data_IF_481720516641
#
_entry.id   IF_481720516641
#
_cell.length_a   1.000
_cell.length_b   1.000
_cell.length_c   1.000
_cell.angle_alpha   90.00
_cell.angle_beta   90.00
_cell.angle_gamma   90.00
#
_symmetry.space_group_name_H-M   'P 1'
#
loop_
_entity.id
_entity.type
_entity.pdbx_description
1 polymer ?
#
# COMPACT_ATOMS: atom_id res chain seq x y z
N UNK A 1 -8.27 2.06 2.45
CA UNK A 1 -8.79 1.81 3.93
C UNK A 1 -8.54 3.32 4.67
N UNK A 2 -7.10 4.07 4.31
CA UNK A 2 -7.72 5.25 4.70
C UNK A 2 -8.32 6.14 4.92
N UNK A 3 -9.18 5.99 4.02
CA UNK A 3 -10.42 7.09 3.61
C UNK A 3 -11.36 6.81 4.67
N UNK A 4 -11.60 5.52 5.71
CA UNK A 4 -12.65 5.35 6.19
C UNK A 4 -12.18 5.58 8.12
N UNK A 5 -10.30 5.36 8.04
CA UNK A 5 -9.70 5.26 9.49
C UNK A 5 -9.25 7.12 10.04
N UNK A 6 -9.63 7.95 8.92
CA UNK A 6 -9.52 9.39 9.20
C UNK A 6 -10.78 10.35 8.64
N UNK A 7 -11.15 11.23 9.87
CA UNK A 7 -12.12 12.09 10.08
C UNK A 7 -11.70 13.10 8.94
N UNK A 8 -10.42 13.55 8.57
CA UNK A 8 -9.82 14.28 7.74
C UNK A 8 -9.87 13.96 6.49
N UNK A 9 -10.15 12.78 5.95
CA UNK A 9 -9.84 12.67 4.71
C UNK A 9 -10.87 13.24 3.37
N UNK A 10 -9.42 14.06 2.63
CA UNK A 10 -10.17 14.88 1.30
C UNK A 10 -10.94 15.80 1.96
N UNK A 11 -10.90 16.47 2.97
CA UNK A 11 -11.59 18.02 3.79
C UNK A 11 -10.50 18.80 4.23
N UNK A 12 -11.30 20.06 3.92
CA UNK A 12 -10.03 20.89 4.00
C UNK A 12 -10.33 21.45 6.10
N UNK A 13 -9.56 22.22 6.28
CA UNK A 13 -9.72 22.69 7.60
C UNK A 13 -10.99 23.59 7.91
N UNK A 14 -11.58 23.10 9.11
CA UNK A 14 -12.75 23.56 9.65
C UNK A 14 -14.06 22.92 8.61
N UNK A 15 -13.42 22.12 8.27
CA UNK A 15 -14.76 20.63 7.36
C UNK A 15 -14.96 19.55 7.84
N UNK A 16 -13.97 19.54 9.05
CA UNK A 16 -14.21 17.87 9.78
C UNK A 16 -14.07 18.22 11.86
N UNK A 17 -14.33 17.35 12.00
CA UNK A 17 -14.32 17.56 14.11
C UNK A 17 -13.32 16.16 14.71
N UNK A 18 -12.78 16.63 15.26
CA UNK A 18 -11.91 15.43 16.04
C UNK A 18 -12.81 14.65 16.87
N UNK A 19 -12.24 13.25 17.24
CA UNK A 19 -12.64 12.65 17.68
C UNK A 19 -12.24 13.16 19.29
N UNK A 20 -13.29 11.70 20.13
CA UNK A 20 -13.61 12.52 21.87
C UNK A 20 -12.04 12.61 22.50
N UNK A 21 -10.43 11.95 21.79
CA UNK A 21 -9.01 12.65 21.83
C UNK A 21 -8.66 13.47 21.82
N UNK A 22 -8.89 14.48 21.21
CA UNK A 22 -8.73 15.41 19.86
C UNK A 22 -8.05 14.89 18.79
N UNK A 23 -7.74 13.82 18.62
CA UNK A 23 -7.47 13.41 17.17
C UNK A 23 -8.21 12.76 16.03
N UNK A 24 -7.75 13.18 15.00
CA UNK A 24 -7.97 12.92 13.44
C UNK A 24 -8.69 10.97 13.23
N UNK A 25 -8.64 10.40 14.23
CA UNK A 25 -8.82 8.70 14.06
C UNK A 25 -10.19 8.64 14.01
N UNK A 26 -10.78 8.15 13.06
CA UNK A 26 -12.25 7.80 13.48
C UNK A 26 -12.31 6.16 14.45
N UNK A 27 -12.64 6.53 15.50
CA UNK A 27 -12.20 5.29 16.46
C UNK A 27 -13.42 4.57 16.20
N UNK A 28 -14.69 4.24 15.83
CA UNK A 28 -15.61 3.78 15.59
C UNK A 28 -15.17 2.51 14.17
N UNK A 29 -14.83 3.79 13.16
CA UNK A 29 -14.11 2.43 12.27
C UNK A 29 -13.22 1.58 12.83
N UNK A 30 -12.30 2.04 13.48
CA UNK A 30 -11.32 1.40 13.84
C UNK A 30 -11.98 -0.06 14.64
N UNK A 31 -12.51 0.23 15.64
CA UNK A 31 -13.53 -1.10 16.26
C UNK A 31 -14.10 -1.35 15.45
N UNK A 32 -14.75 -1.00 14.79
CA UNK A 32 -15.44 -1.93 13.54
C UNK A 32 -14.21 -3.09 12.74
N UNK A 33 -13.38 -2.33 12.31
CA UNK A 33 -12.31 -3.13 11.51
C UNK A 33 -11.49 -4.28 12.45
N UNK A 34 -11.64 -3.85 13.66
CA UNK A 34 -10.92 -4.81 14.63
C UNK A 34 -11.96 -6.72 14.67
N UNK A 35 -13.37 -5.25 14.74
CA UNK A 35 -14.06 -6.38 14.97
C UNK A 35 -14.71 -7.29 13.94
N UNK A 36 -14.45 -6.97 12.72
CA UNK A 36 -14.59 -7.59 11.27
C UNK A 36 -13.54 -8.87 11.35
N UNK A 37 -11.95 -8.23 11.06
CA UNK A 37 -11.15 -8.94 11.05
C UNK A 37 -11.68 -9.89 12.21
N UNK A 38 -11.50 -9.80 13.65
CA UNK A 38 -11.73 -10.77 14.43
C UNK A 38 -12.63 -12.26 13.93
N UNK A 39 -13.89 -11.45 13.89
CA UNK A 39 -15.20 -12.41 13.73
C UNK A 39 -15.08 -13.38 12.17
N UNK A 40 -14.09 -12.74 10.95
CA UNK A 40 -13.95 -13.79 9.81
C UNK A 40 -12.80 -14.70 9.98
N UNK A 41 -11.70 -14.39 10.73
CA UNK A 41 -10.57 -15.49 10.82
C UNK A 41 -11.02 -16.77 12.33
N UNK A 42 -11.94 -16.03 13.07
CA UNK A 42 -12.98 -17.41 13.88
C UNK A 42 -14.40 -17.85 13.09
N UNK A 43 -14.70 -17.57 12.17
CA UNK A 43 -15.32 -18.19 11.54
C UNK A 43 -14.76 -18.85 10.21
N UNK A 44 -13.92 -18.53 9.63
CA UNK A 44 -12.70 -18.81 8.71
C UNK A 44 -11.68 -18.81 8.63
N UNK A 45 -10.44 -19.90 9.35
CA UNK A 45 -9.55 -19.88 9.59
C UNK A 45 -8.49 -19.31 8.89
N UNK A 46 -8.74 -19.72 7.45
CA UNK A 46 -8.25 -20.48 6.54
C UNK A 46 -7.93 -19.05 4.81
N UNK A 47 -8.74 -18.29 5.60
CA UNK A 47 -8.58 -16.76 4.88
C UNK A 47 -7.79 -15.83 4.89
N UNK A 48 -7.76 -15.11 4.07
CA UNK A 48 -6.54 -13.64 3.83
C UNK A 48 -7.63 -12.47 3.90
N UNK A 49 -7.81 -11.77 4.73
CA UNK A 49 -7.78 -10.15 4.48
C UNK A 49 -6.60 -9.23 4.20
N UNK A 50 -6.95 -8.76 3.11
CA UNK A 50 -6.29 -7.50 2.39
C UNK A 50 -6.34 -6.24 2.60
N UNK A 51 -5.91 -5.13 3.15
CA UNK A 51 -5.83 -3.86 3.02
C UNK A 51 -5.16 -3.30 2.34
N UNK A 52 -5.17 -2.12 1.21
CA UNK A 52 -5.02 -1.19 0.86
C UNK A 52 -5.23 -0.19 1.16
N UNK A 53 -3.66 0.18 2.25
CA UNK A 53 -3.81 0.97 3.00
C UNK A 53 -2.83 2.46 2.80
N UNK A 54 -2.94 3.19 2.29
CA UNK A 54 -1.82 4.70 1.39
C UNK A 54 -1.36 5.59 2.87
N UNK A 55 -1.96 5.48 3.68
CA UNK A 55 -0.75 6.17 4.66
C UNK A 55 0.21 5.40 5.38
N UNK A 56 0.81 5.84 6.42
CA UNK A 56 1.95 5.28 7.61
C UNK A 56 1.08 4.67 8.91
N UNK A 57 0.01 4.64 8.52
CA UNK A 57 -0.88 3.80 9.62
C UNK A 57 -0.31 2.54 10.30
N UNK A 58 -0.18 2.60 11.54
CA UNK A 58 1.06 1.47 11.99
C UNK A 58 0.22 0.44 12.03
N UNK A 59 0.52 -1.08 12.76
CA UNK A 59 0.12 -2.32 12.28
C UNK A 59 -1.71 -2.56 12.01
N UNK A 60 -1.22 -2.41 10.63
CA UNK A 60 -2.78 -2.93 9.93
C UNK A 60 -2.59 -4.09 9.81
N UNK A 61 -1.49 -5.08 9.49
CA UNK A 61 -1.53 -6.15 8.96
C UNK A 61 -1.24 -7.11 10.74
N UNK A 62 -0.80 -6.91 11.66
CA UNK A 62 -1.01 -7.01 13.40
C UNK A 62 -2.15 -7.51 13.85
N UNK A 63 -2.15 -8.49 14.61
CA UNK A 63 -3.32 -8.69 15.42
C UNK A 63 -3.77 -8.03 15.90
N UNK A 64 -5.42 -7.98 16.45
CA UNK A 64 -5.84 -6.88 17.03
C UNK A 64 -5.73 -6.71 18.53
N UNK A 65 -5.57 -8.19 19.23
CA UNK A 65 -4.87 -8.23 20.88
C UNK A 65 -3.79 -7.85 21.19
N UNK A 66 -2.90 -7.54 20.08
CA UNK A 66 -1.29 -6.47 20.09
C UNK A 66 -1.92 -5.01 19.98
N UNK A 67 -3.02 -4.60 19.44
CA UNK A 67 -3.73 -3.24 19.03
C UNK A 67 -3.65 -3.08 17.34
N UNK A 68 -2.57 -4.07 16.76
CA UNK A 68 -3.42 -3.74 14.94
C UNK A 68 -4.76 -3.77 14.71
N UNK A 69 -5.05 -3.75 13.13
CA UNK A 69 -6.56 -3.62 12.84
C UNK A 69 -6.62 -5.12 12.00
N UNK A 70 -5.73 -5.95 12.12
CA UNK A 70 -6.31 -7.75 12.49
C UNK A 70 -6.17 -7.96 10.72
N UNK A 71 -5.73 -7.36 9.71
CA UNK A 71 -5.52 -7.33 8.68
C UNK A 71 -4.85 -8.54 8.65
N UNK A 72 -4.54 -9.51 7.24
CA UNK A 72 -3.53 -10.88 7.45
C UNK A 72 -2.70 -10.00 6.31
N UNK A 73 -2.58 -9.09 5.05
CA UNK A 73 -1.66 -8.72 4.68
C UNK A 73 -1.92 -7.22 4.37
N UNK A 74 -1.24 -6.57 3.77
CA UNK A 74 -1.03 -4.83 3.88
C UNK A 74 -0.43 -4.60 2.62
N UNK A 75 -1.07 -3.98 0.94
CA UNK A 75 -0.60 -3.56 -0.18
C UNK A 75 0.31 -2.36 0.22
N UNK A 76 1.76 -3.15 -0.88
CA UNK A 76 3.07 -2.39 -0.03
C UNK A 76 3.15 -1.06 -1.31
N UNK A 77 2.63 0.16 -1.34
CA UNK A 77 2.02 0.84 -2.17
C UNK A 77 3.67 1.46 -2.11
N UNK A 78 4.09 1.61 -1.16
CA UNK A 78 5.59 2.29 -1.25
C UNK A 78 6.39 1.62 -2.38
N UNK A 79 6.93 0.16 -2.07
CA UNK A 79 7.55 -0.92 -2.90
C UNK A 79 6.90 -0.65 -4.63
N UNK A 80 5.69 -0.71 -4.63
CA UNK A 80 5.09 -0.42 -6.16
C UNK A 80 5.50 0.55 -6.34
N UNK A 81 5.15 1.79 -5.95
CA UNK A 81 5.83 2.98 -6.76
C UNK A 81 7.18 3.40 -7.01
N UNK A 82 8.39 3.32 -6.10
CA UNK A 82 9.65 3.13 -5.98
C UNK A 82 10.16 2.28 -7.58
N UNK A 83 9.54 1.03 -7.51
CA UNK A 83 10.03 0.08 -8.63
C UNK A 83 9.64 0.47 -9.37
N UNK A 84 8.16 0.76 -9.93
CA UNK A 84 7.38 1.09 -11.13
C UNK A 84 8.54 2.16 -11.63
N UNK A 85 8.66 3.11 -11.24
CA UNK A 85 9.47 4.44 -11.25
C UNK A 85 11.27 3.88 -11.62
N UNK A 86 11.60 3.27 -10.85
CA UNK A 86 12.96 2.54 -11.09
C UNK A 86 12.43 2.25 -12.65
N UNK A 87 11.97 1.26 -13.17
CA UNK A 87 11.99 0.50 -14.32
C UNK A 87 11.51 1.09 -15.56
N UNK A 88 10.98 2.78 -14.79
CA UNK A 88 10.77 3.66 -16.39
C UNK A 88 11.96 4.51 -16.46
N UNK A 89 12.35 4.51 -15.96
CA UNK A 89 13.77 5.11 -16.28
C UNK A 89 15.16 4.77 -17.02
N UNK A 90 15.47 5.18 -17.71
CA UNK A 90 16.53 4.61 -18.79
C UNK A 90 17.96 3.74 -17.74
N UNK A 91 18.21 2.88 -18.42
CA UNK A 91 19.28 2.10 -17.79
C UNK A 91 20.58 2.84 -17.50
N UNK A 92 20.98 3.10 -17.89
CA UNK A 92 21.95 4.92 -18.14
C UNK A 92 21.84 5.15 -16.52
N UNK A 93 20.88 5.87 -16.34
CA UNK A 93 20.28 6.63 -14.83
C UNK A 93 20.12 6.02 -13.89
N UNK A 94 19.83 5.02 -13.84
CA UNK A 94 19.48 3.75 -12.82
C UNK A 94 20.08 3.42 -11.70
N UNK A 95 22.03 4.01 -11.84
CA UNK A 95 22.68 3.84 -10.78
C UNK A 95 22.61 5.16 -10.12
N UNK A 96 21.69 6.27 -10.69
CA UNK A 96 21.55 7.59 -9.51
C UNK A 96 20.46 7.27 -8.46
N UNK A 97 19.92 5.80 -8.98
CA UNK A 97 18.68 5.57 -7.93
C UNK A 97 17.98 4.19 -7.98
N UNK A 98 19.23 3.98 -7.35
CA UNK A 98 18.99 2.29 -6.54
C UNK A 98 19.05 2.13 -5.16
N UNK A 99 18.65 3.64 -4.64
CA UNK A 99 17.68 3.53 -3.27
C UNK A 99 16.45 3.32 -3.69
N UNK A 100 15.44 3.87 -4.80
CA UNK A 100 14.34 3.01 -5.09
C UNK A 100 13.91 1.81 -5.02
N UNK A 101 14.81 0.80 -5.56
CA UNK A 101 15.21 -0.77 -5.17
C UNK A 101 15.32 -1.23 -4.14
N UNK A 102 15.88 -0.54 -3.21
CA UNK A 102 16.17 -0.99 -2.03
C UNK A 102 15.42 -0.59 -0.87
N UNK A 103 15.11 0.20 -0.74
CA UNK A 103 14.76 1.32 0.52
C UNK A 103 13.26 0.37 1.31
N UNK A 104 12.64 0.16 -0.05
CA UNK A 104 11.29 -0.67 0.66
C UNK A 104 12.04 -1.99 1.44
N UNK A 105 12.78 -2.25 1.52
CA UNK A 105 13.94 -3.51 2.78
C UNK A 105 13.94 -2.98 4.06
N UNK A 106 14.09 -1.27 4.29
CA UNK A 106 14.14 -0.76 5.66
C UNK A 106 12.70 -0.92 6.06
N UNK A 107 11.83 -1.39 5.30
CA UNK A 107 10.48 -1.43 5.99
C UNK A 107 9.61 -2.80 5.95
N UNK A 108 10.09 -3.49 4.88
CA UNK A 108 9.73 -4.65 4.39
C UNK A 108 8.98 -5.65 5.37
N UNK A 109 9.70 -5.77 6.71
CA UNK A 109 9.00 -6.90 7.61
C UNK A 109 8.46 -5.75 8.95
N UNK A 110 8.01 -4.61 8.91
CA UNK A 110 7.08 -3.93 9.45
C UNK A 110 5.72 -4.65 10.19
N UNK A 111 5.10 -5.02 8.62
CA UNK A 111 3.94 -5.43 8.15
C UNK A 111 4.15 -7.07 7.74
N UNK A 112 2.83 -7.55 7.08
CA UNK A 112 2.73 -8.91 6.13
C UNK A 112 2.50 -7.88 5.00
N UNK A 113 3.34 -7.65 4.12
CA UNK A 113 3.01 -6.98 2.53
C UNK A 113 3.05 -8.17 1.73
N UNK A 114 2.28 -7.29 0.98
CA UNK A 114 1.75 -7.78 -0.45
C UNK A 114 2.39 -7.15 -1.47
N UNK A 115 2.78 -7.50 -2.68
CA UNK A 115 3.44 -7.25 -2.94
C UNK A 115 2.79 -6.35 -4.74
N UNK A 116 1.94 -5.51 -4.67
CA UNK A 116 0.73 -4.91 -5.58
C UNK A 116 1.08 -4.38 -7.31
N UNK A 117 0.84 -4.87 -8.36
CA UNK A 117 0.66 -4.54 -9.77
C UNK A 117 -0.63 -4.28 -10.33
N UNK A 118 -1.50 -3.65 -9.83
CA UNK A 118 -2.88 -3.41 -9.58
C UNK A 118 -3.24 -2.80 -10.88
N UNK A 119 -4.55 -2.81 -11.55
CA UNK A 119 -5.61 -1.91 -12.11
C UNK A 119 -5.25 -0.77 -11.99
N UNK A 120 -5.17 -0.23 -10.74
CA UNK A 120 -4.92 1.27 -10.88
C UNK A 120 -4.07 2.10 -11.29
N UNK A 121 -2.77 0.88 -11.83
CA UNK A 121 -1.37 1.13 -12.48
C UNK A 121 -1.38 1.00 -13.58
N UNK A 122 -2.48 0.89 -14.75
CA UNK A 122 -2.58 0.45 -15.95
C UNK A 122 -3.96 1.02 -16.71
N UNK A 123 -4.17 3.02 -15.70
CA UNK A 123 -4.83 3.41 -15.79
C UNK A 123 -4.60 5.02 -16.27
N UNK A 124 -5.85 5.83 -16.66
CA UNK A 124 -5.63 7.44 -16.68
C UNK A 124 -4.05 7.84 -17.03
N UNK A 125 -3.70 7.66 -18.13
CA UNK A 125 -2.80 7.45 -19.19
C UNK A 125 -1.52 7.46 -18.43
N UNK A 126 -1.21 6.71 -17.29
CA UNK A 126 -0.12 5.91 -16.74
C UNK A 126 0.65 5.44 -17.39
N UNK A 127 0.01 4.49 -18.75
CA UNK A 127 0.41 3.56 -19.59
C UNK A 127 0.35 1.76 -19.28
N UNK A 128 0.73 0.97 -19.92
CA UNK A 128 0.76 -0.58 -19.10
C UNK A 128 2.31 -0.81 -18.99
N UNK A 129 2.47 -1.21 -17.55
CA UNK A 129 3.49 -2.12 -17.54
C UNK A 129 4.70 -1.77 -18.43
N UNK A 130 4.03 -2.87 -19.94
CA UNK A 130 5.42 -2.54 -20.88
C UNK A 130 5.21 -1.28 -21.16
N UNK A 131 4.49 -0.32 -21.56
CA UNK A 131 4.41 0.44 -21.60
C UNK A 131 4.94 1.52 -21.13
N UNK A 132 5.61 1.81 -19.62
CA UNK A 132 6.61 2.40 -19.13
C UNK A 132 7.64 2.29 -19.17
N UNK A 133 8.46 1.04 -20.12
CA UNK A 133 10.00 0.49 -19.98
C UNK A 133 10.25 1.49 -21.27
N UNK A 134 11.37 2.13 -20.60
CA UNK A 134 12.44 2.21 -21.90
C UNK A 134 12.97 1.59 -22.87
N UNK A 135 13.38 1.68 -23.96
CA UNK A 135 14.19 1.58 -25.05
C UNK A 135 13.36 0.71 -26.04
N UNK A 136 13.84 0.16 -27.00
CA UNK A 136 13.50 -1.01 -28.12
C UNK A 136 12.33 -1.80 -27.32
N UNK A 137 12.04 -2.49 -28.67
CA UNK A 137 10.72 -3.64 -27.94
C UNK A 137 11.31 -4.53 -27.58
N UNK A 138 12.57 -4.88 -28.02
CA UNK A 138 13.51 -6.28 -26.90
C UNK A 138 13.33 -5.64 -25.68
N UNK A 139 14.37 -4.72 -25.41
CA UNK A 139 14.79 -3.57 -24.17
C UNK A 139 13.25 -3.69 -23.38
N UNK A 140 12.43 -3.16 -23.72
CA UNK A 140 11.06 -3.29 -23.04
C UNK A 140 9.94 -4.92 -22.74
N UNK A 141 10.35 -5.70 -23.54
CA UNK A 141 10.08 -6.62 -22.58
C UNK A 141 10.96 -7.63 -21.92
N UNK A 142 12.52 -7.64 -22.27
CA UNK A 142 13.14 -7.57 -21.11
C UNK A 142 13.52 -7.19 -19.42
N UNK A 143 12.74 -5.49 -19.72
CA UNK A 143 12.67 -5.01 -18.88
C UNK A 143 11.48 -5.55 -17.99
N UNK A 144 10.10 -6.02 -18.54
CA UNK A 144 8.98 -6.54 -18.25
C UNK A 144 9.27 -7.78 -17.12
N UNK A 145 10.45 -8.76 -18.01
CA UNK A 145 10.56 -10.05 -17.10
C UNK A 145 11.28 -9.81 -16.32
N UNK A 146 12.50 -8.92 -16.39
CA UNK A 146 13.12 -8.72 -15.01
C UNK A 146 13.01 -7.98 -13.89
N UNK A 147 11.33 -7.08 -14.00
CA UNK A 147 10.51 -6.56 -12.47
C UNK A 147 10.05 -7.84 -12.15
#
# INVERSE_FOLDING_TARGET
VASMLFLDYSREDGEWEPNIYGGRENLAVIDFLKELNKEVYKTFPDVQTIAEESTAFPMVSKPTNLGGLGFGMKWMMGWMHDTLEYFAKDPVYRKYHHNEITFSLAYAFTENFMLPLSHDEVVYGKNSILGRMPGDEWQRFANLRLL
#
